data_IF_152901515404
#
_entry.id   IF_152901515404
#
_cell.length_a   1.000
_cell.length_b   1.000
_cell.length_c   1.000
_cell.angle_alpha   90.00
_cell.angle_beta   90.00
_cell.angle_gamma   90.00
#
_symmetry.space_group_name_H-M   'P 1'
#
loop_
_entity.id
_entity.type
_entity.pdbx_description
1 polymer ?
#
# COMPACT_ATOMS: atom_id res chain seq x y z
N UNK A 1 -19.79 -39.63 -64.51
CA UNK A 1 -18.20 -38.15 -64.22
C UNK A 1 -18.33 -37.63 -65.78
N UNK A 2 -17.82 -36.42 -65.67
CA UNK A 2 -16.77 -35.53 -64.86
C UNK A 2 -17.13 -34.40 -63.74
N UNK A 3 -16.75 -34.17 -62.99
CA UNK A 3 -16.86 -32.57 -61.91
C UNK A 3 -16.57 -31.72 -63.18
N UNK A 4 -17.24 -30.22 -62.84
CA UNK A 4 -17.43 -29.31 -63.31
C UNK A 4 -16.12 -28.57 -62.28
N UNK A 5 -14.99 -28.47 -62.64
CA UNK A 5 -13.68 -27.63 -62.47
C UNK A 5 -13.87 -26.46 -62.24
N UNK A 6 -14.39 -25.72 -61.64
CA UNK A 6 -14.18 -24.70 -60.98
C UNK A 6 -12.88 -23.81 -61.00
N UNK A 7 -12.91 -23.15 -62.36
CA UNK A 7 -12.03 -22.35 -63.20
C UNK A 7 -10.87 -21.50 -62.06
N UNK A 8 -9.68 -21.58 -62.16
CA UNK A 8 -8.66 -21.23 -61.14
C UNK A 8 -8.35 -19.84 -61.58
N UNK A 9 -9.46 -19.20 -61.41
CA UNK A 9 -9.49 -17.62 -61.64
C UNK A 9 -10.09 -16.76 -59.85
N UNK A 10 -10.50 -17.79 -59.32
CA UNK A 10 -11.69 -17.44 -58.58
C UNK A 10 -10.50 -17.31 -56.71
N UNK A 11 -9.16 -17.31 -56.82
CA UNK A 11 -8.21 -17.93 -56.28
C UNK A 11 -7.25 -16.77 -55.40
N UNK A 12 -7.43 -15.67 -56.51
CA UNK A 12 -6.50 -14.42 -56.41
C UNK A 12 -7.21 -12.91 -56.25
N UNK A 13 -8.42 -12.93 -55.50
CA UNK A 13 -8.77 -11.72 -54.55
C UNK A 13 -8.58 -11.86 -53.41
N UNK A 14 -7.14 -11.14 -53.05
CA UNK A 14 -6.70 -10.87 -51.84
C UNK A 14 -7.42 -10.19 -50.73
N UNK A 15 -8.16 -10.89 -49.57
CA UNK A 15 -9.11 -10.44 -48.98
C UNK A 15 -8.82 -9.61 -48.32
N UNK A 16 -7.42 -8.76 -48.22
CA UNK A 16 -6.53 -8.00 -47.78
C UNK A 16 -6.90 -6.77 -48.85
N UNK A 17 -6.69 -6.83 -49.79
CA UNK A 17 -6.88 -5.72 -51.21
C UNK A 17 -8.05 -5.34 -50.97
N UNK A 18 -9.40 -6.51 -50.84
CA UNK A 18 -10.62 -5.73 -50.80
C UNK A 18 -10.83 -4.88 -49.53
N UNK A 19 -10.57 -5.32 -48.22
CA UNK A 19 -10.50 -4.71 -47.11
C UNK A 19 -9.56 -3.18 -47.59
N UNK A 20 -8.77 -2.94 -48.02
CA UNK A 20 -7.68 -2.26 -48.39
C UNK A 20 -8.96 -1.09 -49.41
N UNK A 21 -9.42 -1.50 -50.54
CA UNK A 21 -9.96 -1.03 -51.49
C UNK A 21 -11.31 -0.48 -51.17
N UNK A 22 -11.84 -1.04 -50.10
CA UNK A 22 -13.49 -0.56 -49.45
C UNK A 22 -12.58 0.48 -48.46
N UNK A 23 -11.76 0.54 -48.15
CA UNK A 23 -11.26 2.02 -46.73
C UNK A 23 -10.77 2.95 -47.56
N UNK A 24 -10.45 2.53 -48.71
CA UNK A 24 -10.12 3.51 -49.59
C UNK A 24 -11.36 4.39 -50.56
N UNK A 25 -12.60 3.37 -51.34
CA UNK A 25 -13.22 4.38 -51.05
C UNK A 25 -14.43 4.79 -49.94
N UNK A 26 -14.36 4.70 -49.04
CA UNK A 26 -14.91 4.82 -47.77
C UNK A 26 -14.26 6.58 -47.41
N UNK A 27 -12.47 6.29 -47.76
CA UNK A 27 -11.94 7.69 -46.92
C UNK A 27 -11.92 8.80 -48.17
N UNK A 28 -12.24 8.08 -49.62
CA UNK A 28 -12.83 9.48 -50.23
C UNK A 28 -13.76 9.58 -50.04
N UNK A 29 -15.21 9.34 -49.75
CA UNK A 29 -16.17 9.60 -49.29
C UNK A 29 -16.62 10.20 -48.09
N UNK A 30 -15.71 10.01 -47.36
CA UNK A 30 -15.83 10.57 -46.09
C UNK A 30 -14.44 11.02 -45.53
N UNK A 31 -13.90 11.85 -46.55
CA UNK A 31 -12.78 13.00 -46.35
C UNK A 31 -12.96 13.65 -44.89
N UNK A 32 -13.51 14.62 -44.79
CA UNK A 32 -13.81 15.25 -43.42
C UNK A 32 -13.13 14.52 -42.42
N UNK A 33 -14.63 13.73 -42.22
CA UNK A 33 -14.74 12.87 -41.27
C UNK A 33 -13.55 12.28 -40.63
N UNK A 34 -12.89 11.56 -41.37
CA UNK A 34 -11.57 10.84 -41.51
C UNK A 34 -10.02 11.29 -40.72
N UNK A 35 -10.35 12.79 -41.91
CA UNK A 35 -9.06 14.13 -41.29
C UNK A 35 -9.29 14.48 -39.73
N UNK A 36 -10.59 14.29 -39.64
CA UNK A 36 -11.17 14.88 -38.18
C UNK A 36 -10.74 13.62 -37.42
N UNK A 37 -10.95 12.85 -37.51
CA UNK A 37 -10.77 11.30 -36.16
C UNK A 37 -9.30 11.35 -36.31
N UNK A 38 -8.41 11.40 -37.45
CA UNK A 38 -7.11 11.50 -37.65
C UNK A 38 -6.16 12.28 -36.87
N UNK A 39 -7.11 13.71 -36.91
CA UNK A 39 -6.73 14.96 -36.31
C UNK A 39 -6.67 14.57 -35.00
N UNK A 40 -7.81 14.50 -34.16
CA UNK A 40 -8.38 14.48 -32.63
C UNK A 40 -7.17 13.36 -32.25
N UNK A 41 -7.24 12.29 -33.04
CA UNK A 41 -6.18 11.04 -32.34
C UNK A 41 -5.25 11.55 -32.20
N UNK A 42 -4.32 12.62 -33.20
CA UNK A 42 -3.16 12.91 -33.26
C UNK A 42 -2.67 13.75 -32.13
N UNK A 43 -3.73 14.78 -32.24
CA UNK A 43 -3.79 15.76 -30.48
C UNK A 43 -3.87 14.77 -29.44
N UNK A 44 -5.07 13.55 -28.97
CA UNK A 44 -4.96 12.85 -28.12
C UNK A 44 -3.19 12.60 -27.65
N UNK A 45 -2.76 11.50 -28.83
CA UNK A 45 -1.44 11.17 -28.36
C UNK A 45 -0.41 12.02 -28.23
N UNK A 46 -0.38 13.46 -28.55
CA UNK A 46 0.15 14.59 -28.08
C UNK A 46 0.20 14.71 -26.91
N UNK A 47 -0.86 15.42 -26.41
CA UNK A 47 -1.48 15.27 -25.15
C UNK A 47 -0.77 14.14 -24.02
N UNK A 48 -1.32 12.72 -24.57
CA UNK A 48 -1.02 11.49 -23.43
C UNK A 48 0.45 11.64 -23.37
N UNK A 49 1.62 11.80 -24.85
CA UNK A 49 2.87 11.58 -24.68
C UNK A 49 3.43 12.90 -23.78
N UNK A 50 2.68 13.85 -23.97
CA UNK A 50 3.45 15.57 -22.29
C UNK A 50 2.66 15.16 -21.10
N UNK A 51 1.36 14.59 -21.00
CA UNK A 51 1.59 14.10 -19.56
C UNK A 51 2.52 12.86 -19.15
N UNK A 52 2.65 12.20 -19.99
CA UNK A 52 3.55 11.23 -19.10
C UNK A 52 4.83 11.18 -19.36
N UNK A 53 4.97 12.53 -20.29
CA UNK A 53 6.72 12.87 -19.70
C UNK A 53 6.83 13.95 -18.87
N UNK A 54 5.89 14.42 -18.57
CA UNK A 54 5.77 15.85 -17.22
C UNK A 54 5.72 14.57 -15.96
N UNK A 55 4.73 13.64 -15.72
CA UNK A 55 4.93 12.72 -14.53
C UNK A 55 5.78 12.35 -14.43
N UNK A 56 6.46 11.51 -15.39
CA UNK A 56 7.94 11.05 -15.69
C UNK A 56 8.80 11.53 -14.57
N UNK A 57 8.99 13.23 -15.39
CA UNK A 57 10.04 14.27 -14.64
C UNK A 57 9.72 14.42 -13.20
N UNK A 58 8.94 14.86 -13.10
CA UNK A 58 7.92 14.92 -11.79
C UNK A 58 8.48 13.78 -10.73
N UNK A 59 7.99 12.76 -11.03
CA UNK A 59 8.45 11.61 -10.29
C UNK A 59 9.85 11.31 -10.67
N UNK A 60 10.54 11.59 -11.04
CA UNK A 60 11.96 11.22 -10.98
C UNK A 60 12.96 12.75 -10.05
N UNK A 61 12.21 14.01 -10.49
CA UNK A 61 12.58 14.71 -9.25
C UNK A 61 12.58 14.92 -7.74
N UNK A 62 10.85 14.03 -7.50
CA UNK A 62 10.20 13.39 -6.31
C UNK A 62 11.70 12.77 -5.70
N UNK A 63 12.04 11.43 -6.77
CA UNK A 63 12.99 10.50 -6.43
C UNK A 63 14.06 10.75 -5.59
N UNK A 64 15.10 11.45 -6.51
CA UNK A 64 15.91 12.63 -6.32
C UNK A 64 15.91 13.40 -5.00
N UNK A 65 15.18 13.94 -4.33
CA UNK A 65 14.90 14.78 -3.74
C UNK A 65 14.72 14.05 -2.44
N UNK A 66 13.81 12.85 -2.79
CA UNK A 66 13.54 12.18 -1.48
C UNK A 66 15.24 11.11 -1.14
N UNK A 67 15.73 10.62 -2.12
CA UNK A 67 16.91 9.99 -2.00
C UNK A 67 18.17 11.12 -0.86
N UNK A 68 17.80 12.25 -1.35
CA UNK A 68 18.96 13.09 -0.17
C UNK A 68 18.35 13.49 0.40
N UNK A 69 16.96 13.24 0.88
CA UNK A 69 16.58 13.39 2.83
C UNK A 69 16.75 11.73 3.20
N UNK A 70 17.20 10.76 2.32
CA UNK A 70 17.17 9.57 2.73
C UNK A 70 18.89 9.63 3.20
N UNK A 71 19.84 10.07 2.54
CA UNK A 71 21.39 10.40 2.75
C UNK A 71 21.77 11.25 4.11
N UNK A 72 20.73 12.07 4.21
CA UNK A 72 20.63 12.98 5.44
C UNK A 72 20.44 12.41 7.09
N UNK A 73 19.15 11.83 6.67
CA UNK A 73 19.30 10.22 7.98
C UNK A 73 19.95 9.06 8.08
N UNK A 74 20.38 8.63 6.69
CA UNK A 74 21.82 7.65 7.04
C UNK A 74 22.97 8.27 7.87
N UNK A 75 23.50 10.05 7.19
CA UNK A 75 24.17 10.61 8.08
C UNK A 75 23.93 11.11 9.12
N UNK A 76 22.94 10.24 9.91
CA UNK A 76 22.68 11.09 11.36
C UNK A 76 21.87 12.75 12.04
N UNK A 77 21.72 13.11 10.33
CA UNK A 77 21.16 13.87 10.39
C UNK A 77 19.71 14.62 10.18
N UNK A 78 18.68 13.96 11.27
CA UNK A 78 17.12 14.46 10.85
C UNK A 78 16.77 15.27 10.35
N UNK A 79 17.29 16.68 10.91
CA UNK A 79 16.39 17.81 10.62
C UNK A 79 16.83 18.23 9.30
N UNK A 80 17.87 18.07 8.60
CA UNK A 80 17.99 18.42 6.97
C UNK A 80 17.40 16.86 6.47
N UNK A 81 17.12 15.70 6.77
CA UNK A 81 16.51 14.91 6.22
C UNK A 81 14.82 15.29 6.23
N UNK A 82 14.14 15.44 7.82
CA UNK A 82 12.44 16.39 7.34
C UNK A 82 12.57 17.21 6.34
N UNK A 83 13.75 18.25 6.69
CA UNK A 83 13.61 19.28 5.82
C UNK A 83 13.59 19.28 4.00
N UNK A 84 14.18 17.90 3.51
CA UNK A 84 14.17 17.34 2.36
C UNK A 84 13.15 16.45 2.13
N UNK A 85 12.27 15.48 3.07
CA UNK A 85 10.99 15.38 3.32
C UNK A 85 9.84 16.44 3.00
N UNK A 86 9.88 17.54 3.57
CA UNK A 86 8.99 18.38 3.89
C UNK A 86 9.10 19.04 2.40
N UNK A 87 10.21 19.15 1.69
CA UNK A 87 10.03 19.68 0.23
C UNK A 87 9.11 18.64 -0.57
N UNK A 88 9.58 17.35 -0.93
CA UNK A 88 8.90 16.20 -1.31
C UNK A 88 7.66 15.80 -0.86
N UNK A 89 7.13 16.09 0.31
CA UNK A 89 5.62 16.37 0.16
C UNK A 89 5.19 17.45 -0.20
N UNK A 90 5.43 18.84 -0.28
CA UNK A 90 5.19 19.90 -0.42
C UNK A 90 4.67 19.85 -1.78
N UNK A 91 6.00 19.92 -2.50
CA UNK A 91 6.17 19.93 -3.90
C UNK A 91 5.98 18.85 -4.84
N UNK A 92 5.15 17.21 -4.31
CA UNK A 92 5.35 16.33 -5.45
C UNK A 92 4.43 15.51 -4.42
N UNK A 93 3.64 16.17 -4.14
CA UNK A 93 2.58 14.59 -2.94
C UNK A 93 1.74 14.27 -3.86
N UNK A 94 1.52 14.51 -4.67
CA UNK A 94 0.99 13.46 -5.88
C UNK A 94 1.69 12.05 -5.96
N UNK A 95 2.96 12.45 -6.20
CA UNK A 95 3.94 11.24 -6.06
C UNK A 95 3.90 9.84 -5.30
N UNK A 96 4.49 8.98 -5.92
CA UNK A 96 4.59 7.63 -5.00
C UNK A 96 6.34 8.66 -4.11
N UNK A 97 6.84 8.86 -4.55
CA UNK A 97 8.25 9.35 -3.68
C UNK A 97 7.23 10.01 -2.28
N UNK A 98 6.62 10.50 -2.38
CA UNK A 98 5.68 11.70 -1.61
C UNK A 98 5.09 10.55 0.25
N UNK A 99 4.97 9.62 -0.39
CA UNK A 99 4.17 8.97 0.53
C UNK A 99 5.59 7.80 1.00
N UNK A 100 6.71 7.35 0.62
CA UNK A 100 7.95 7.52 0.72
C UNK A 100 8.76 8.19 2.22
N UNK A 101 8.41 9.67 1.51
CA UNK A 101 8.99 10.82 2.17
C UNK A 101 8.19 10.88 3.24
N UNK A 102 6.61 11.27 3.57
CA UNK A 102 5.82 10.66 4.67
C UNK A 102 6.41 9.92 5.76
N UNK A 103 6.34 8.21 5.06
CA UNK A 103 6.81 7.30 5.72
C UNK A 103 8.11 7.40 6.72
N UNK A 104 9.14 8.00 5.87
CA UNK A 104 10.68 8.47 6.68
C UNK A 104 10.67 9.54 7.59
N UNK A 105 9.87 10.48 7.18
CA UNK A 105 9.55 11.50 8.36
C UNK A 105 9.09 11.05 9.16
N UNK A 106 7.58 10.41 9.17
CA UNK A 106 6.93 9.63 10.27
C UNK A 106 8.39 8.81 11.39
N UNK A 107 9.28 7.63 10.46
CA UNK A 107 10.31 7.22 11.60
C UNK A 107 10.99 8.14 12.38
N UNK A 108 11.59 9.33 11.72
CA UNK A 108 12.11 10.20 12.37
C UNK A 108 11.57 10.83 13.45
N UNK A 109 10.01 11.35 13.58
CA UNK A 109 9.54 12.12 14.12
C UNK A 109 9.47 11.27 15.42
N UNK A 110 9.42 9.89 15.06
CA UNK A 110 8.56 8.58 16.53
C UNK A 110 9.89 8.50 17.05
N UNK A 111 10.93 8.17 16.36
CA UNK A 111 12.87 8.12 17.14
C UNK A 111 13.18 8.95 17.78
N UNK A 112 12.46 10.60 17.42
CA UNK A 112 12.59 11.51 18.26
C UNK A 112 11.44 11.97 19.28
N UNK A 113 10.57 11.15 19.81
CA UNK A 113 9.53 10.76 20.37
C UNK A 113 8.78 12.39 20.66
N UNK A 114 8.47 12.92 19.24
CA UNK A 114 7.97 13.52 18.34
C UNK A 114 6.45 12.88 18.19
N UNK A 115 5.84 12.54 19.44
CA UNK A 115 4.73 11.17 18.79
C UNK A 115 2.95 11.75 18.25
N UNK A 116 2.62 13.37 18.55
CA UNK A 116 1.88 13.68 17.60
C UNK A 116 1.73 13.88 16.19
N UNK A 117 3.11 14.97 15.85
CA UNK A 117 3.51 14.92 14.79
C UNK A 117 3.90 13.57 14.13
N UNK A 118 4.62 12.34 14.38
CA UNK A 118 4.52 11.49 13.90
C UNK A 118 3.33 10.53 13.30
N UNK A 119 2.26 10.57 14.01
CA UNK A 119 0.50 10.20 14.00
C UNK A 119 0.18 10.73 12.68
N UNK A 120 -0.01 12.02 13.03
CA UNK A 120 -0.56 12.99 11.93
C UNK A 120 0.72 12.19 11.13
N UNK A 121 1.70 12.40 10.91
CA UNK A 121 2.92 12.37 9.53
C UNK A 121 2.33 10.39 8.78
N UNK A 122 1.40 9.70 9.80
CA UNK A 122 1.63 8.29 8.97
C UNK A 122 0.36 8.59 8.82
N UNK A 123 -1.09 9.21 8.98
CA UNK A 123 -2.06 9.37 8.94
C UNK A 123 -2.35 10.18 7.44
N UNK A 124 -1.48 11.14 7.45
CA UNK A 124 -1.26 11.77 5.92
C UNK A 124 -0.95 11.11 5.15
N UNK A 125 -0.01 10.04 5.42
CA UNK A 125 0.59 8.85 4.13
C UNK A 125 -0.65 8.02 3.57
N UNK A 126 -0.94 7.83 5.21
CA UNK A 126 -2.59 6.67 4.78
C UNK A 126 -2.89 7.03 3.89
N UNK A 127 -4.08 8.49 4.15
CA UNK A 127 -5.07 9.02 3.67
C UNK A 127 -4.37 9.05 1.66
N UNK A 128 -3.61 9.03 1.58
CA UNK A 128 -2.52 9.27 0.17
C UNK A 128 -3.18 8.12 -0.57
N UNK A 129 -3.35 6.90 -0.34
CA UNK A 129 -3.48 5.72 -1.08
C UNK A 129 -2.05 5.26 -1.23
N UNK A 130 -1.02 4.91 0.30
CA UNK A 130 -0.04 4.28 -0.17
C UNK A 130 0.24 2.90 -1.23
N UNK A 131 1.22 2.71 -1.75
CA UNK A 131 0.81 1.50 -2.34
C UNK A 131 1.12 0.11 -1.51
N UNK A 132 0.64 -0.99 -1.96
CA UNK A 132 0.42 -2.26 -0.89
C UNK A 132 1.49 -2.54 -0.19
N UNK A 133 2.84 -2.30 -0.75
CA UNK A 133 4.46 -2.46 -0.50
C UNK A 133 4.48 -1.92 0.45
N UNK A 134 3.99 -0.15 0.98
CA UNK A 134 4.59 1.15 1.45
C UNK A 134 3.28 1.32 2.75
N UNK A 135 2.01 0.72 2.53
CA UNK A 135 0.86 0.51 3.66
C UNK A 135 0.90 -0.11 5.10
N UNK A 136 1.99 -1.49 4.75
CA UNK A 136 1.56 -2.06 6.01
C UNK A 136 3.35 -1.15 7.26
N UNK A 137 3.59 -0.40 6.25
CA UNK A 137 5.01 -0.21 7.27
C UNK A 137 4.36 1.39 7.60
N UNK A 138 3.38 1.98 7.28
CA UNK A 138 2.94 3.00 7.56
C UNK A 138 1.79 2.83 8.64
N UNK A 139 1.06 1.99 8.73
CA UNK A 139 0.13 0.88 9.31
C UNK A 139 0.60 0.80 10.95
N UNK A 140 1.70 -0.13 10.55
CA UNK A 140 2.76 -0.29 11.62
C UNK A 140 3.78 0.61 12.81
N UNK A 141 3.96 1.92 11.94
CA UNK A 141 4.82 3.15 12.57
C UNK A 141 3.31 3.76 12.73
N UNK A 142 2.23 4.07 12.65
CA UNK A 142 1.16 4.56 13.08
C UNK A 142 0.81 3.65 14.86
N UNK A 143 0.34 2.73 14.09
CA UNK A 143 -0.20 1.99 15.41
C UNK A 143 0.74 2.07 17.02
N UNK A 144 2.21 1.81 16.29
CA UNK A 144 3.45 1.83 17.53
C UNK A 144 3.10 3.13 17.88
N UNK A 145 3.26 4.43 17.16
CA UNK A 145 2.96 5.83 17.30
C UNK A 145 1.57 5.85 18.69
N UNK A 146 0.67 5.09 18.01
CA UNK A 146 -0.42 5.36 19.08
C UNK A 146 -0.36 4.61 20.42
N UNK A 147 0.21 3.64 20.34
CA UNK A 147 0.56 2.73 21.54
C UNK A 147 1.40 3.70 22.75
N UNK A 148 2.49 4.12 21.83
CA UNK A 148 3.67 4.69 22.77
C UNK A 148 3.14 6.45 23.53
N UNK A 149 1.73 6.85 22.43
CA UNK A 149 0.88 7.77 23.04
C UNK A 149 0.41 7.66 23.97
N UNK A 150 -0.25 6.01 24.17
CA UNK A 150 -0.88 5.94 25.28
C UNK A 150 -2.44 5.68 24.58
N UNK A 151 -2.46 6.22 23.42
CA UNK A 151 -3.89 6.20 22.44
C UNK A 151 -4.60 4.50 22.59
N UNK A 152 -4.09 3.69 23.28
CA UNK A 152 -4.44 2.13 22.89
C UNK A 152 -5.79 1.54 21.89
N UNK A 153 -6.89 2.42 22.02
CA UNK A 153 -8.12 2.31 21.90
C UNK A 153 -7.62 2.80 19.82
N UNK A 154 -6.67 3.95 19.15
CA UNK A 154 -6.66 3.95 18.41
C UNK A 154 -5.58 2.89 17.52
N UNK A 155 -4.46 2.33 18.49
CA UNK A 155 -3.45 1.77 18.11
C UNK A 155 -3.98 0.54 18.07
N UNK A 156 -5.14 0.00 18.68
CA UNK A 156 -5.82 -1.65 18.19
C UNK A 156 -6.70 -1.31 17.12
N UNK A 157 -7.50 -0.43 16.65
CA UNK A 157 -7.94 -0.47 15.46
C UNK A 157 -6.88 -0.15 14.61
N UNK A 158 -5.90 0.34 14.15
CA UNK A 158 -4.56 0.02 13.94
C UNK A 158 -4.36 -1.04 13.28
N UNK A 159 -3.33 -1.84 14.59
CA UNK A 159 -3.39 -3.16 14.31
C UNK A 159 -4.31 -4.15 13.79
N UNK A 160 -5.30 -3.72 13.84
CA UNK A 160 -7.06 -4.71 13.44
C UNK A 160 -6.85 -3.92 11.68
N UNK A 161 -7.11 -3.10 11.26
CA UNK A 161 -6.62 -2.61 9.43
C UNK A 161 -5.42 -3.75 9.02
N UNK A 162 -3.95 -3.37 9.63
CA UNK A 162 -3.09 -4.06 9.76
C UNK A 162 -3.57 -5.47 9.13
N UNK A 163 -4.00 -6.22 10.36
CA UNK A 163 -3.91 -7.60 10.26
C UNK A 163 -5.39 -7.69 9.48
N UNK A 164 -5.96 -7.54 8.94
CA UNK A 164 -7.13 -7.13 8.14
C UNK A 164 -6.73 -7.51 6.70
N UNK A 165 -5.85 -6.25 6.35
CA UNK A 165 -5.14 -5.72 4.62
C UNK A 165 -4.27 -6.78 4.38
N UNK A 166 -3.01 -7.28 5.16
CA UNK A 166 -2.12 -7.68 5.52
C UNK A 166 -1.80 -9.15 5.80
N UNK A 167 -2.80 -9.85 6.13
CA UNK A 167 -2.73 -11.05 7.14
C UNK A 167 -1.38 -11.85 6.63
N UNK A 168 -1.46 -12.19 5.42
CA UNK A 168 0.19 -13.34 5.57
C UNK A 168 1.63 -11.99 5.82
N UNK A 169 1.45 -11.01 5.97
CA UNK A 169 2.53 -10.15 5.80
C UNK A 169 3.52 -10.49 7.03
N UNK A 170 4.73 -10.28 6.67
CA UNK A 170 6.23 -10.86 7.59
C UNK A 170 6.37 -10.21 8.89
N UNK A 171 5.31 -8.97 9.06
CA UNK A 171 5.13 -8.39 10.34
C UNK A 171 3.61 -8.41 11.26
N UNK A 172 2.75 -9.16 10.32
CA UNK A 172 1.76 -9.82 10.89
C UNK A 172 1.03 -10.28 12.14
N UNK A 173 2.07 -10.96 12.59
CA UNK A 173 2.67 -12.02 14.15
C UNK A 173 2.65 -10.31 14.96
N UNK A 174 3.61 -10.06 14.59
CA UNK A 174 4.17 -8.47 15.86
C UNK A 174 2.65 -7.73 15.88
N UNK A 175 1.69 -7.62 14.70
CA UNK A 175 0.92 -6.56 14.66
C UNK A 175 -0.47 -6.98 15.60
N UNK A 176 -0.08 -8.29 15.90
CA UNK A 176 -1.05 -9.10 16.58
C UNK A 176 -1.29 -8.97 18.10
N UNK A 177 0.55 -9.04 18.24
CA UNK A 177 1.04 -9.11 19.39
C UNK A 177 0.44 -7.58 20.23
N UNK A 178 1.07 -6.56 19.43
CA UNK A 178 1.59 -5.71 20.00
C UNK A 178 -0.61 -4.84 20.43
N UNK A 179 -1.61 -5.57 19.38
CA UNK A 179 -2.95 -5.56 19.64
C UNK A 179 -3.29 -5.79 20.90
N UNK A 180 -2.68 -7.42 21.08
CA UNK A 180 -3.23 -8.22 22.17
C UNK A 180 -2.70 -7.77 23.36
N UNK A 181 -1.18 -6.72 23.38
CA UNK A 181 -0.61 -6.03 24.58
C UNK A 181 -1.38 -4.44 24.58
N UNK A 182 -2.39 -3.97 23.44
CA UNK A 182 -2.72 -2.88 23.64
C UNK A 182 -4.35 -2.89 24.58
N UNK A 183 -4.71 -4.32 24.21
CA UNK A 183 -6.28 -4.60 25.10
C UNK A 183 -5.51 -5.05 26.30
N UNK A 184 -4.46 -5.61 27.01
CA UNK A 184 -3.90 -5.62 28.02
C UNK A 184 -4.17 -4.06 28.55
N UNK A 185 -3.32 -3.30 28.06
CA UNK A 185 -3.13 -1.82 28.68
C UNK A 185 -4.20 -1.19 29.08
N UNK A 186 -5.42 -1.20 28.09
CA UNK A 186 -6.51 -0.83 28.38
C UNK A 186 -7.48 -1.34 28.97
N UNK A 187 -6.66 -2.63 29.88
CA UNK A 187 -7.69 -3.50 30.73
C UNK A 187 -8.61 -4.30 30.27
N UNK A 188 -8.61 -4.84 29.14
CA UNK A 188 -10.11 -5.22 28.18
C UNK A 188 -9.24 -6.68 27.94
N UNK A 189 -8.83 -7.65 28.95
CA UNK A 189 -8.39 -8.62 29.42
C UNK A 189 -9.02 -9.78 28.13
N UNK A 190 -10.45 -10.05 27.80
CA UNK A 190 -11.12 -10.71 27.00
C UNK A 190 -10.75 -10.23 25.54
N UNK A 191 -10.74 -9.35 25.03
CA UNK A 191 -10.08 -8.89 23.35
C UNK A 191 -8.36 -8.80 23.71
N UNK A 192 -7.78 -9.36 24.08
CA UNK A 192 -6.40 -9.74 24.71
C UNK A 192 -6.18 -11.14 24.41
N UNK A 193 -7.40 -11.90 25.32
CA UNK A 193 -7.60 -13.47 24.93
C UNK A 193 -7.82 -13.95 23.51
N UNK A 194 -8.97 -12.84 22.81
CA UNK A 194 -9.21 -13.09 21.01
C UNK A 194 -8.05 -13.48 20.69
N UNK A 195 -7.23 -12.08 20.59
CA UNK A 195 -5.91 -11.88 19.72
C UNK A 195 -5.05 -12.94 19.83
N UNK A 196 -4.87 -13.65 21.32
CA UNK A 196 -3.86 -14.67 21.64
C UNK A 196 -4.16 -16.02 20.54
N UNK A 197 -5.92 -15.86 20.91
CA UNK A 197 -6.36 -17.24 20.33
C UNK A 197 -5.69 -17.35 18.93
N UNK A 198 -6.05 -16.21 17.96
CA UNK A 198 -5.62 -15.92 16.72
C UNK A 198 -4.26 -15.96 16.27
N UNK A 199 -3.57 -15.90 17.37
CA UNK A 199 -1.97 -16.01 17.16
C UNK A 199 -1.55 -17.34 17.61
N UNK A 200 -2.08 -17.84 18.29
CA UNK A 200 -1.96 -19.31 18.69
C UNK A 200 -2.84 -20.67 17.03
N UNK A 201 -3.37 -20.10 16.64
CA UNK A 201 -3.99 -20.31 15.24
C UNK A 201 -3.36 -20.33 13.94
N UNK A 202 -3.19 -19.15 13.82
CA UNK A 202 -2.68 -18.87 12.69
C UNK A 202 -0.79 -19.02 12.38
N UNK A 203 -0.51 -18.81 13.63
CA UNK A 203 1.26 -19.21 13.34
C UNK A 203 1.37 -20.16 14.45
N UNK A 204 1.04 -21.60 14.36
CA UNK A 204 1.37 -22.78 14.81
C UNK A 204 3.03 -22.55 14.93
N UNK A 205 3.42 -22.99 16.45
CA UNK A 205 4.81 -23.63 15.84
C UNK A 205 6.07 -22.83 16.22
N UNK A 206 5.62 -21.40 16.60
CA UNK A 206 6.25 -19.97 16.30
C UNK A 206 6.02 -19.77 17.67
N UNK A 207 7.50 -18.92 18.39
CA UNK A 207 8.01 -18.13 19.19
C UNK A 207 6.63 -17.80 19.68
N UNK A 208 6.01 -16.98 18.29
CA UNK A 208 4.73 -15.85 19.12
C UNK A 208 3.79 -16.50 19.58
N UNK A 209 3.14 -17.67 19.25
CA UNK A 209 2.38 -19.17 19.77
C UNK A 209 2.55 -19.27 21.13
N UNK A 210 3.72 -20.17 21.60
CA UNK A 210 4.05 -20.19 22.56
C UNK A 210 4.06 -18.47 23.61
N UNK A 211 4.21 -17.56 23.20
CA UNK A 211 4.51 -16.42 23.62
C UNK A 211 2.97 -16.43 24.24
N UNK A 212 1.85 -16.05 23.25
CA UNK A 212 0.74 -15.92 23.41
C UNK A 212 -0.24 -17.07 24.39
N UNK A 213 0.79 -18.42 24.02
CA UNK A 213 -0.21 -19.15 25.33
C UNK A 213 -0.06 -18.92 26.68
N UNK A 214 0.82 -18.89 26.91
CA UNK A 214 1.69 -17.94 28.16
C UNK A 214 1.02 -16.77 28.77
N UNK A 215 0.94 -16.24 28.05
CA UNK A 215 -0.18 -14.30 28.23
C UNK A 215 -1.61 -14.51 28.49
N UNK A 216 -1.92 -15.97 27.17
CA UNK A 216 -3.67 -16.08 27.45
C UNK A 216 -3.82 -16.91 28.97
N UNK A 217 -3.23 -17.70 29.38
CA UNK A 217 -2.88 -18.50 30.79
C UNK A 217 -2.80 -17.67 31.75
N UNK A 218 -2.19 -16.49 31.72
CA UNK A 218 -2.44 -15.89 33.20
C UNK A 218 -3.31 -14.94 32.78
N UNK A 219 -3.72 -14.32 31.99
CA UNK A 219 -5.52 -14.02 31.72
C UNK A 219 -6.28 -14.61 32.16
N UNK A 220 -6.12 -16.38 32.22
CA UNK A 220 -7.32 -16.94 32.88
C UNK A 220 -7.41 -16.66 34.12
N UNK A 221 -8.82 -16.37 34.89
CA UNK A 221 -8.25 -16.71 36.07
C UNK A 221 -8.40 -18.00 36.72
N UNK A 222 -7.48 -17.57 37.87
CA UNK A 222 -6.81 -18.42 38.82
C UNK A 222 -7.72 -19.72 38.78
N UNK A 223 -7.31 -21.45 38.19
CA UNK A 223 -8.02 -22.11 38.34
C UNK A 223 -8.60 -22.28 40.65
N UNK A 224 -9.62 -22.00 40.86
CA UNK A 224 -10.57 -22.29 41.95
C UNK A 224 -9.27 -23.08 42.88
N UNK A 225 -8.72 -22.74 43.77
CA UNK A 225 -8.35 -23.36 44.71
C UNK A 225 -9.41 -23.87 45.50
N UNK A 226 -9.92 -25.14 45.34
CA UNK A 226 -10.63 -25.64 45.96
C UNK A 226 -10.03 -25.80 47.60
N UNK A 227 -9.50 -24.85 48.49
CA UNK A 227 -9.65 -24.58 49.70
C UNK A 227 -10.50 -25.57 50.25
N UNK A 228 -10.32 -27.35 50.20
CA UNK A 228 -11.28 -28.32 51.02
C UNK A 228 -10.52 -27.95 52.22
N UNK A 229 -11.55 -27.01 53.38
CA UNK A 229 -11.38 -27.14 54.86
C UNK A 229 -10.77 -28.88 55.56
N UNK A 230 -9.13 -28.80 56.03
CA UNK A 230 -9.14 -29.99 57.11
C UNK A 230 -10.11 -30.49 57.66
N UNK A 231 -10.44 -31.57 58.03
CA UNK A 231 -11.79 -31.77 58.94
C UNK A 231 -10.64 -31.59 60.53
#
# INVERSE_FOLDING_TARGET
MPQQISSREDLKKDPFQDRIQLALEWIAAHRQTFFSIVGTLVVVIVIAVFVATNLRTLNTQAWERYNRGQGWAQAGNPQNAISSYDDVITNFGRTKAAAYAMLGKGDILYRQRQLPEAIKTYQECLSKGPSKLLAPFALSGLGAAQEDSGDFAGAIETYKQFTSNYPDHFLAPKMYESQARCYEYSRNPDGAKEVYEKIMTMFPDTLWAQNARGRYQALAPAPFQDTAKPQ
#
